data_IF_995203038630
#
_entry.id   IF_995203038630
#
_cell.length_a   1.000
_cell.length_b   1.000
_cell.length_c   1.000
_cell.angle_alpha   90.00
_cell.angle_beta   90.00
_cell.angle_gamma   90.00
#
_symmetry.space_group_name_H-M   'P 1'
#
loop_
_entity.id
_entity.type
_entity.pdbx_description
1 polymer ?
2 polymer ?
3 non-polymer ?
4 non-polymer ?
5 non-polymer ?
6 water ?
#
# COMPACT_ATOMS: atom_id res chain seq x y z
N UNK A 1 17.40 1.28 4.99
CA UNK A 1 17.84 1.46 3.60
C UNK A 1 16.66 1.74 2.73
N UNK A 2 15.78 0.74 2.62
CA UNK A 2 14.82 0.67 1.52
C UNK A 2 13.59 1.54 1.69
N UNK A 3 13.35 2.00 2.91
CA UNK A 3 12.30 3.00 3.15
C UNK A 3 12.84 4.42 3.21
N UNK A 4 14.12 4.58 2.92
CA UNK A 4 14.65 5.92 2.68
C UNK A 4 15.17 6.05 1.24
N UNK A 5 15.86 5.04 0.75
CA UNK A 5 16.33 4.98 -0.66
C UNK A 5 15.72 3.76 -1.33
N UNK A 6 15.26 3.93 -2.57
CA UNK A 6 14.43 2.89 -3.23
C UNK A 6 15.35 1.72 -3.50
N UNK A 7 14.89 0.52 -3.18
CA UNK A 7 15.64 -0.73 -3.44
C UNK A 7 15.01 -1.53 -4.57
N UNK A 8 15.79 -1.89 -5.59
CA UNK A 8 15.29 -2.75 -6.66
C UNK A 8 15.08 -4.18 -6.17
N UNK A 9 14.31 -4.96 -6.91
CA UNK A 9 14.03 -6.40 -6.55
C UNK A 9 15.34 -7.26 -6.42
N UNK A 10 16.29 -6.98 -7.31
CA UNK A 10 17.62 -7.58 -7.26
C UNK A 10 18.29 -7.29 -5.93
N UNK A 11 18.16 -6.05 -5.47
CA UNK A 11 18.64 -5.64 -4.17
C UNK A 11 17.94 -6.38 -3.02
N UNK A 12 16.63 -6.57 -3.12
CA UNK A 12 15.87 -7.25 -2.06
C UNK A 12 16.22 -8.72 -2.00
N UNK A 13 16.70 -9.30 -3.09
CA UNK A 13 17.13 -10.69 -3.08
C UNK A 13 18.19 -10.97 -2.01
N UNK A 14 18.93 -9.96 -1.60
CA UNK A 14 19.96 -10.09 -0.55
C UNK A 14 19.44 -10.28 0.88
N UNK A 15 18.11 -10.20 1.05
CA UNK A 15 17.47 -10.46 2.33
C UNK A 15 16.70 -11.77 2.38
N UNK A 16 16.77 -12.59 1.33
CA UNK A 16 16.07 -13.87 1.33
C UNK A 16 16.90 -14.89 2.07
N UNK A 17 16.25 -15.86 2.73
CA UNK A 17 17.01 -16.93 3.38
C UNK A 17 17.68 -17.72 2.27
N UNK B 1 9.27 12.99 3.49
CA UNK B 1 8.96 12.10 4.65
C UNK B 1 8.38 10.77 4.22
N UNK B 2 8.92 9.67 4.72
CA UNK B 2 8.37 8.35 4.39
C UNK B 2 7.82 7.72 5.67
N UNK B 3 6.56 7.28 5.64
CA UNK B 3 6.00 6.53 6.76
C UNK B 3 6.65 5.16 6.74
N UNK B 4 7.49 4.89 7.73
CA UNK B 4 8.25 3.63 7.74
C UNK B 4 7.33 2.43 7.99
N UNK B 5 6.31 2.63 8.84
CA UNK B 5 5.38 1.56 9.12
C UNK B 5 4.69 1.09 7.81
N UNK B 6 4.20 2.05 7.04
CA UNK B 6 3.50 1.77 5.82
C UNK B 6 4.44 1.27 4.72
N UNK B 7 5.61 1.88 4.65
CA UNK B 7 6.62 1.40 3.72
C UNK B 7 7.01 -0.06 4.00
N UNK B 8 7.21 -0.37 5.28
CA UNK B 8 7.43 -1.73 5.74
C UNK B 8 6.43 -2.74 5.18
N UNK B 9 5.14 -2.40 5.11
CA UNK B 9 4.12 -3.38 4.61
C UNK B 9 4.40 -3.70 3.14
N UNK B 10 4.79 -2.69 2.37
CA UNK B 10 5.09 -2.89 0.97
C UNK B 10 6.34 -3.69 0.77
N UNK B 11 7.34 -3.42 1.60
CA UNK B 11 8.60 -4.13 1.55
C UNK B 11 8.41 -5.61 1.85
N UNK B 12 7.52 -5.94 2.79
CA UNK B 12 7.28 -7.35 3.10
C UNK B 12 6.56 -8.08 1.96
N UNK B 13 5.69 -7.37 1.25
CA UNK B 13 5.01 -7.89 0.09
C UNK B 13 6.05 -8.15 -1.02
N UNK B 14 6.95 -7.19 -1.24
CA UNK B 14 8.05 -7.34 -2.23
C UNK B 14 8.97 -8.52 -1.91
N UNK B 15 9.37 -8.63 -0.64
CA UNK B 15 10.14 -9.75 -0.16
C UNK B 15 9.45 -11.13 -0.35
N UNK B 16 8.14 -11.16 -0.17
CA UNK B 16 7.39 -12.38 -0.33
C UNK B 16 7.47 -12.82 -1.80
N UNK B 17 7.31 -11.86 -2.70
CA UNK B 17 7.39 -12.12 -4.14
C UNK B 17 8.79 -12.60 -4.48
N UNK B 18 9.80 -11.87 -4.02
CA UNK B 18 11.19 -12.14 -4.40
C UNK B 18 11.71 -13.44 -3.82
N UNK B 19 11.44 -13.69 -2.54
CA UNK B 19 12.03 -14.85 -1.88
C UNK B 19 11.18 -16.14 -1.96
N UNK B 20 9.90 -16.02 -2.26
CA UNK B 20 9.08 -17.19 -2.46
C UNK B 20 9.02 -18.04 -1.21
N UNK B 21 9.29 -19.34 -1.37
CA UNK B 21 9.10 -20.36 -0.33
C UNK B 21 10.15 -20.27 0.77
N UNK B 22 11.38 -19.90 0.40
CA UNK B 22 12.48 -19.77 1.37
C UNK B 22 12.41 -18.56 2.29
N UNK B 23 11.56 -17.60 2.00
CA UNK B 23 11.30 -16.55 2.95
C UNK B 23 12.47 -15.60 3.14
N UNK B 24 12.29 -14.65 4.06
CA UNK B 24 13.28 -13.60 4.30
C UNK B 24 13.62 -13.49 5.78
N UNK B 25 14.86 -13.07 6.04
CA UNK B 25 15.38 -13.02 7.42
C UNK B 25 15.34 -11.61 8.04
N UNK B 26 15.11 -10.59 7.23
CA UNK B 26 15.12 -9.23 7.72
C UNK B 26 14.38 -8.30 6.78
N UNK B 27 13.66 -7.35 7.35
CA UNK B 27 12.85 -6.40 6.61
C UNK B 27 13.62 -5.08 6.61
N UNK B 28 14.31 -4.74 5.50
CA UNK B 28 15.28 -3.61 5.43
C UNK B 28 14.68 -2.20 5.22
N UNK B 29 13.88 -1.76 6.20
CA UNK B 29 13.30 -0.41 6.20
C UNK B 29 14.42 0.66 6.25
N UNK C 1 -1.32 13.70 -13.30
CA UNK C 1 -0.47 12.56 -12.85
C UNK C 1 -0.69 12.31 -11.38
N UNK C 2 -0.82 11.03 -11.06
CA UNK C 2 -1.60 10.61 -9.92
C UNK C 2 -0.88 10.41 -8.61
N UNK C 3 0.42 10.66 -8.57
CA UNK C 3 1.17 10.66 -7.31
C UNK C 3 1.55 12.05 -6.79
N UNK C 4 1.38 13.09 -7.60
CA UNK C 4 1.55 14.47 -7.11
C UNK C 4 0.26 14.87 -6.41
N UNK C 5 -0.81 14.96 -7.18
CA UNK C 5 -2.15 15.13 -6.65
C UNK C 5 -2.87 13.78 -6.76
N UNK C 6 -3.97 13.62 -6.01
CA UNK C 6 -4.84 12.43 -6.10
C UNK C 6 -5.76 12.48 -7.33
N UNK C 7 -5.93 11.33 -7.98
CA UNK C 7 -6.76 11.25 -9.18
C UNK C 7 -8.08 10.62 -8.82
N UNK C 8 -9.15 11.14 -9.40
CA UNK C 8 -10.49 10.61 -9.23
C UNK C 8 -10.64 9.39 -10.11
N UNK C 9 -11.78 8.71 -9.97
CA UNK C 9 -12.17 7.59 -10.85
C UNK C 9 -12.07 8.03 -12.31
N UNK C 10 -12.47 9.28 -12.57
CA UNK C 10 -12.54 9.78 -13.91
C UNK C 10 -11.16 10.02 -14.50
N UNK C 11 -10.24 10.60 -13.74
CA UNK C 11 -8.84 10.73 -14.18
C UNK C 11 -8.18 9.36 -14.36
N UNK C 12 -8.52 8.40 -13.49
CA UNK C 12 -7.96 7.05 -13.59
C UNK C 12 -8.43 6.35 -14.89
N UNK C 13 -9.64 6.66 -15.37
CA UNK C 13 -10.22 6.10 -16.62
C UNK C 13 -9.26 6.19 -17.80
N UNK C 14 -8.43 7.22 -17.78
CA UNK C 14 -7.54 7.50 -18.88
C UNK C 14 -6.39 6.48 -19.06
N UNK C 15 -6.04 5.73 -18.01
CA UNK C 15 -5.03 4.70 -18.16
C UNK C 15 -5.62 3.42 -18.80
N UNK C 16 -6.94 3.28 -18.82
CA UNK C 16 -7.57 2.02 -19.24
C UNK C 16 -7.35 1.81 -20.73
N UNK C 17 -7.36 0.56 -21.16
CA UNK C 17 -7.14 0.22 -22.58
C UNK C 17 -8.39 0.50 -23.43
N UNK D 1 12.91 8.42 -4.37
CA UNK D 1 11.79 7.89 -5.21
C UNK D 1 10.90 6.94 -4.40
N UNK D 2 11.22 6.73 -3.13
CA UNK D 2 10.48 5.75 -2.31
C UNK D 2 8.98 6.06 -2.27
N UNK D 3 8.59 7.31 -1.98
CA UNK D 3 7.19 7.68 -2.01
C UNK D 3 6.47 7.47 -3.33
N UNK D 4 7.04 7.92 -4.45
CA UNK D 4 6.46 7.61 -5.75
C UNK D 4 6.34 6.11 -5.98
N UNK D 5 7.28 5.33 -5.45
CA UNK D 5 7.22 3.86 -5.62
C UNK D 5 6.04 3.25 -4.85
N UNK D 6 5.82 3.73 -3.63
CA UNK D 6 4.70 3.25 -2.81
C UNK D 6 3.35 3.67 -3.45
N UNK D 7 3.24 4.92 -3.87
CA UNK D 7 2.02 5.42 -4.53
C UNK D 7 1.64 4.61 -5.79
N UNK D 8 2.61 4.31 -6.65
CA UNK D 8 2.40 3.48 -7.83
C UNK D 8 1.80 2.09 -7.56
N UNK D 9 2.23 1.44 -6.48
CA UNK D 9 1.62 0.19 -6.07
C UNK D 9 0.10 0.38 -5.81
N UNK D 10 -0.26 1.46 -5.10
CA UNK D 10 -1.61 1.81 -4.88
C UNK D 10 -2.31 2.15 -6.19
N UNK D 11 -1.65 2.92 -7.04
CA UNK D 11 -2.23 3.33 -8.34
C UNK D 11 -2.59 2.14 -9.23
N UNK D 12 -1.68 1.18 -9.43
CA UNK D 12 -1.99 0.02 -10.28
C UNK D 12 -3.19 -0.81 -9.71
N UNK D 13 -3.32 -0.89 -8.39
CA UNK D 13 -4.50 -1.56 -7.78
C UNK D 13 -5.83 -0.84 -8.12
N UNK D 14 -5.85 0.49 -8.05
CA UNK D 14 -7.01 1.32 -8.46
C UNK D 14 -7.36 1.17 -9.92
N UNK D 15 -6.34 1.16 -10.78
CA UNK D 15 -6.49 0.97 -12.21
C UNK D 15 -7.07 -0.39 -12.54
N UNK D 16 -6.56 -1.41 -11.90
CA UNK D 16 -7.09 -2.73 -12.00
C UNK D 16 -8.57 -2.73 -11.70
N UNK D 17 -8.98 -2.03 -10.66
CA UNK D 17 -10.39 -2.00 -10.32
C UNK D 17 -11.20 -1.14 -11.30
N UNK D 18 -10.73 0.06 -11.54
CA UNK D 18 -11.44 0.99 -12.43
C UNK D 18 -11.61 0.41 -13.82
N UNK D 19 -10.56 -0.20 -14.34
CA UNK D 19 -10.57 -0.62 -15.72
C UNK D 19 -11.26 -1.95 -15.97
N UNK D 20 -11.55 -2.73 -14.94
CA UNK D 20 -12.30 -3.97 -15.16
C UNK D 20 -11.72 -4.79 -16.30
N UNK D 21 -12.56 -5.18 -17.27
CA UNK D 21 -12.13 -6.14 -18.32
C UNK D 21 -11.25 -5.52 -19.38
N UNK D 22 -11.37 -4.21 -19.57
CA UNK D 22 -10.58 -3.51 -20.57
C UNK D 22 -9.08 -3.56 -20.26
N UNK D 23 -8.75 -3.74 -18.98
CA UNK D 23 -7.36 -3.76 -18.56
C UNK D 23 -6.77 -2.37 -18.71
N UNK D 24 -5.46 -2.27 -18.59
CA UNK D 24 -4.86 -0.95 -18.66
C UNK D 24 -3.41 -1.00 -19.06
N UNK D 25 -2.88 0.18 -19.38
CA UNK D 25 -1.50 0.37 -19.82
C UNK D 25 -0.87 1.23 -18.73
N UNK D 26 0.04 0.66 -17.96
CA UNK D 26 0.75 1.45 -16.96
C UNK D 26 2.18 1.84 -17.35
N UNK D 27 2.46 3.14 -17.21
CA UNK D 27 3.81 3.74 -17.24
C UNK D 27 3.98 4.73 -16.03
N UNK D 28 5.12 4.69 -15.32
CA UNK D 28 5.27 5.53 -14.10
C UNK D 28 4.88 7.01 -14.25
N UNK E 1 -5.95 9.83 13.42
CA UNK E 1 -4.88 9.64 14.44
C UNK E 1 -4.00 8.41 14.15
N UNK E 2 -4.28 7.70 13.05
CA UNK E 2 -3.56 6.45 12.70
C UNK E 2 -2.62 6.51 11.48
N UNK E 3 -2.79 7.53 10.64
CA UNK E 3 -1.91 7.74 9.50
C UNK E 3 -0.58 8.34 9.88
N UNK E 4 -0.57 9.04 11.00
CA UNK E 4 0.57 9.83 11.42
C UNK E 4 1.16 9.21 12.68
N UNK E 5 0.75 7.97 12.94
CA UNK E 5 1.36 7.12 13.98
C UNK E 5 0.75 5.73 13.90
N UNK E 6 1.47 4.74 14.41
CA UNK E 6 0.99 3.38 14.41
C UNK E 6 0.02 3.21 15.59
N UNK E 7 -1.27 3.08 15.30
CA UNK E 7 -2.24 2.80 16.36
C UNK E 7 -2.09 1.36 16.84
N UNK E 8 -2.34 1.14 18.12
CA UNK E 8 -2.32 -0.19 18.70
C UNK E 8 -3.56 -0.94 18.22
N UNK E 9 -3.45 -2.26 18.18
CA UNK E 9 -4.57 -3.08 17.68
C UNK E 9 -5.67 -2.86 18.71
N UNK E 10 -5.26 -2.60 19.95
CA UNK E 10 -6.21 -2.18 20.99
C UNK E 10 -6.99 -0.93 20.55
N UNK E 11 -6.28 0.09 20.10
CA UNK E 11 -6.92 1.33 19.65
C UNK E 11 -7.77 1.18 18.42
N UNK E 12 -7.30 0.43 17.43
CA UNK E 12 -8.06 0.24 16.18
C UNK E 12 -9.40 -0.44 16.44
N UNK E 13 -9.48 -1.17 17.55
CA UNK E 13 -10.70 -1.87 17.92
C UNK E 13 -11.86 -0.91 18.08
N UNK E 14 -11.54 0.38 18.18
CA UNK E 14 -12.55 1.43 18.34
C UNK E 14 -13.38 1.64 17.08
N UNK E 15 -12.82 1.27 15.93
CA UNK E 15 -13.52 1.39 14.66
C UNK E 15 -14.47 0.19 14.41
N UNK E 16 -14.33 -0.91 15.16
CA UNK E 16 -15.15 -2.10 14.94
C UNK E 16 -16.64 -1.86 15.26
N UNK E 17 -17.52 -2.65 14.66
CA UNK E 17 -18.95 -2.49 14.91
C UNK E 17 -19.33 -3.12 16.25
N UNK F 2 -0.01 13.39 -0.93
CA UNK F 2 -1.01 12.32 -1.18
C UNK F 2 -1.04 11.13 -0.16
N UNK F 3 -0.27 11.20 0.92
CA UNK F 3 -0.21 10.12 1.90
C UNK F 3 -1.60 9.87 2.53
N UNK F 4 -2.46 10.87 2.57
CA UNK F 4 -3.75 10.63 3.24
C UNK F 4 -4.51 9.50 2.54
N UNK F 5 -4.66 9.63 1.23
CA UNK F 5 -5.32 8.57 0.47
C UNK F 5 -4.63 7.20 0.67
N UNK F 6 -3.31 7.21 0.61
CA UNK F 6 -2.55 5.98 0.69
C UNK F 6 -2.70 5.39 2.11
N UNK F 7 -2.60 6.21 3.16
CA UNK F 7 -2.68 5.62 4.47
C UNK F 7 -4.08 5.00 4.72
N UNK F 8 -5.14 5.62 4.21
CA UNK F 8 -6.47 5.04 4.39
C UNK F 8 -6.59 3.60 3.90
N UNK F 9 -5.93 3.28 2.80
CA UNK F 9 -6.05 1.94 2.26
C UNK F 9 -5.42 0.91 3.22
N UNK F 10 -4.30 1.25 3.85
CA UNK F 10 -3.72 0.38 4.86
C UNK F 10 -4.57 0.30 6.13
N UNK F 11 -5.15 1.43 6.54
CA UNK F 11 -6.01 1.45 7.71
C UNK F 11 -7.25 0.52 7.55
N UNK F 12 -7.95 0.59 6.42
CA UNK F 12 -9.07 -0.31 6.21
C UNK F 12 -8.71 -1.80 6.18
N UNK F 13 -7.55 -2.17 5.67
CA UNK F 13 -7.09 -3.54 5.76
C UNK F 13 -6.88 -3.95 7.21
N UNK F 14 -6.25 -3.07 7.97
CA UNK F 14 -5.98 -3.39 9.39
C UNK F 14 -7.29 -3.58 10.20
N UNK F 15 -8.19 -2.68 9.98
CA UNK F 15 -9.53 -2.74 10.54
C UNK F 15 -10.27 -4.04 10.16
N UNK F 16 -10.16 -4.44 8.91
CA UNK F 16 -10.75 -5.66 8.44
C UNK F 16 -10.21 -6.84 9.26
N UNK F 17 -8.90 -6.83 9.42
CA UNK F 17 -8.25 -7.91 10.16
C UNK F 17 -8.54 -7.86 11.67
N UNK F 18 -8.55 -6.65 12.22
CA UNK F 18 -8.74 -6.52 13.65
C UNK F 18 -10.19 -6.83 14.04
N UNK F 19 -11.16 -6.37 13.24
CA UNK F 19 -12.56 -6.47 13.58
C UNK F 19 -13.23 -7.81 13.32
N UNK F 20 -12.71 -8.55 12.34
CA UNK F 20 -13.19 -9.89 12.04
C UNK F 20 -14.66 -9.81 11.75
N UNK F 21 -15.39 -10.81 12.25
CA UNK F 21 -16.77 -11.01 11.83
C UNK F 21 -17.67 -9.84 12.21
N UNK F 22 -17.28 -9.05 13.21
CA UNK F 22 -17.96 -7.81 13.57
C UNK F 22 -18.07 -6.75 12.48
N UNK F 23 -17.14 -6.75 11.53
CA UNK F 23 -16.98 -5.64 10.58
C UNK F 23 -16.56 -4.38 11.29
N UNK F 24 -16.54 -3.27 10.53
CA UNK F 24 -16.22 -1.95 11.04
C UNK F 24 -16.93 -0.89 10.24
N UNK F 25 -16.81 0.34 10.73
CA UNK F 25 -17.39 1.51 10.10
C UNK F 25 -16.24 2.49 9.84
N UNK F 26 -16.07 2.90 8.60
CA UNK F 26 -14.93 3.71 8.22
C UNK F 26 -15.39 5.04 7.61
N UNK F 27 -14.74 6.12 8.02
CA UNK F 27 -14.85 7.43 7.34
C UNK F 27 -13.50 8.13 7.39
N UNK F 28 -13.14 8.87 6.35
CA UNK F 28 -12.10 9.88 6.55
C UNK F 28 -12.68 11.11 7.27
N UNK F 29 -11.81 11.88 7.92
CA UNK F 29 -12.21 13.14 8.61
C UNK F 29 -13.05 12.83 9.84
X LIG G 1 11.49 -0.28 -1.46
X LIG G 1 11.20 -1.21 -2.45
X LIG G 1 9.97 -1.91 -2.42
X LIG G 1 9.04 -1.63 -1.42
X LIG G 1 9.32 -0.69 -0.44
X LIG G 1 10.56 -0.03 -0.43
X LIG G 1 12.66 0.40 -1.47
X LIG G 1 9.67 -2.79 -3.39
X LIG H 1 0.92 1.89 0.84
X LIG I 1 1.88 3.68 1.40
X LIG J 1 -5.45 6.33 -6.22
X LIG J 1 -5.21 7.62 -6.73
X LIG J 1 -3.91 8.09 -6.84
X LIG J 1 -2.84 7.29 -6.46
X LIG J 1 -3.07 6.04 -5.95
X LIG J 1 -4.36 5.56 -5.83
X LIG J 1 -6.73 5.84 -6.08
X LIG J 1 -3.65 9.33 -7.32
X LIG K 1 -2.44 2.09 11.84
X LIG K 1 -2.17 0.76 12.03
X LIG K 1 -2.03 0.01 10.85
X LIG K 1 -2.19 0.48 9.56
X LIG K 1 -2.48 1.79 9.43
X LIG K 1 -2.58 2.58 10.55
X LIG K 1 -2.59 2.94 12.90
X LIG K 1 -1.78 -1.26 10.98
#
# INVERSE_FOLDING_TARGET
QCCTSICSLYQLENYCN
FVNQHLCGSHLVEALYLVCGERGFFYTPK
QCCTSICSLYQLENYCN
FVNQHLCGSHLVEALYLVCGERGFFYTPK
QCCTSICSLYQLENYCN
FVNQHLCGSHLVEALYLVCGERGFFYTPK
RCO C1 C2 C3 C4 C5 C6 O1 O3
ZN ZN
CL CL
RCO C1 C2 C3 C4 C5 C6 O1 O3
RCO C1 C2 C3 C4 C5 C6 O1 O3
#
